data_IF_269446920607
#
_entry.id   IF_269446920607
#
_cell.length_a   1.000
_cell.length_b   1.000
_cell.length_c   1.000
_cell.angle_alpha   90.00
_cell.angle_beta   90.00
_cell.angle_gamma   90.00
#
_symmetry.space_group_name_H-M   'P 1'
#
loop_
_entity.id
_entity.type
_entity.pdbx_description
1 polymer ?
#
# COMPACT_ATOMS: atom_id res chain seq x y z
N UNK A 1 15.34 -0.73 -9.18
CA UNK A 1 14.71 -1.10 -10.61
C UNK A 1 14.18 -2.68 -10.54
N UNK A 2 14.55 -4.01 -9.45
CA UNK A 2 13.83 -4.77 -9.21
C UNK A 2 12.31 -4.59 -8.81
N UNK A 3 12.59 -3.73 -7.87
CA UNK A 3 11.06 -3.51 -6.57
C UNK A 3 10.40 -2.94 -7.83
N UNK A 4 10.95 -1.58 -8.49
CA UNK A 4 9.88 -1.09 -9.76
C UNK A 4 9.82 -2.01 -10.55
N UNK A 5 9.98 -3.08 -11.38
CA UNK A 5 9.63 -4.13 -12.31
C UNK A 5 8.57 -5.25 -11.54
N UNK A 6 8.66 -5.27 -10.51
CA UNK A 6 7.66 -6.16 -9.78
C UNK A 6 6.65 -5.72 -9.59
N UNK A 7 6.73 -4.50 -8.50
CA UNK A 7 5.78 -4.00 -7.61
C UNK A 7 4.84 -2.97 -8.76
N UNK A 8 5.57 -2.89 -9.63
CA UNK A 8 4.91 -1.36 -10.58
C UNK A 8 4.94 -2.00 -12.22
N UNK A 9 5.62 -1.66 -12.21
CA UNK A 9 5.77 -2.50 -14.03
C UNK A 9 4.73 -3.65 -14.49
N UNK A 10 5.23 -4.76 -13.28
CA UNK A 10 4.24 -5.77 -13.03
C UNK A 10 2.56 -5.79 -13.04
N UNK A 11 1.87 -5.11 -12.22
CA UNK A 11 0.75 -4.67 -12.23
C UNK A 11 0.26 -3.79 -13.00
N UNK A 12 1.16 -2.61 -13.84
CA UNK A 12 0.79 -2.02 -14.74
C UNK A 12 0.34 -2.78 -16.35
N UNK A 13 0.75 -3.94 -16.40
CA UNK A 13 0.90 -4.94 -17.25
C UNK A 13 -0.26 -6.13 -17.38
N UNK A 14 -0.44 -6.05 -16.01
CA UNK A 14 -1.39 -6.92 -15.66
C UNK A 14 -2.90 -6.26 -15.82
N UNK A 15 -2.86 -4.71 -15.20
CA UNK A 15 -4.19 -4.31 -15.66
C UNK A 15 -4.02 -3.68 -17.65
N UNK A 16 -3.17 -3.79 -17.86
CA UNK A 16 -3.46 -3.61 -19.51
C UNK A 16 -3.78 -4.64 -20.16
N UNK A 17 -3.45 -6.54 -19.69
CA UNK A 17 -4.15 -7.09 -19.77
C UNK A 17 -5.50 -7.65 -20.14
N UNK A 18 -5.84 -7.25 -18.84
CA UNK A 18 -7.51 -7.49 -18.51
C UNK A 18 -8.53 -6.07 -18.52
N UNK A 19 -7.99 -5.07 -18.42
CA UNK A 19 -9.09 -3.89 -18.73
C UNK A 19 -9.69 -3.67 -20.00
N UNK A 20 -8.67 -4.36 -21.49
CA UNK A 20 -9.96 -4.24 -22.52
C UNK A 20 -11.29 -5.07 -22.74
N UNK A 21 -11.00 -6.33 -21.64
CA UNK A 21 -11.91 -6.95 -21.67
C UNK A 21 -12.89 -6.67 -20.96
N UNK A 22 -12.87 -5.97 -19.24
CA UNK A 22 -13.31 -5.30 -18.61
C UNK A 22 -14.21 -3.99 -19.21
N UNK A 23 -13.61 -3.43 -20.07
CA UNK A 23 -13.98 -2.11 -20.55
C UNK A 23 -15.35 -2.43 -21.70
N UNK A 24 -14.85 -3.77 -22.67
CA UNK A 24 -15.75 -3.88 -23.53
C UNK A 24 -17.32 -4.22 -23.04
N UNK A 25 -17.23 -5.31 -21.75
CA UNK A 25 -18.33 -5.60 -21.21
C UNK A 25 -18.81 -4.54 -20.13
N UNK A 26 -18.45 -3.55 -20.03
CA UNK A 26 -18.79 -2.20 -19.22
C UNK A 26 -18.87 -3.00 -17.79
N UNK A 27 -18.21 -4.27 -17.14
CA UNK A 27 -17.98 -4.68 -15.69
C UNK A 27 -16.61 -5.06 -15.96
N UNK A 28 -16.41 -4.83 -14.50
CA UNK A 28 -14.88 -5.06 -13.77
C UNK A 28 -14.88 -4.53 -12.73
N UNK A 29 -13.57 -4.98 -12.01
CA UNK A 29 -13.10 -4.45 -10.59
C UNK A 29 -11.66 -5.24 -10.70
N UNK A 30 -10.94 -4.13 -10.71
CA UNK A 30 -9.58 -4.17 -10.63
C UNK A 30 -8.96 -4.14 -8.86
N UNK A 31 -8.49 -4.73 -7.75
CA UNK A 31 -8.00 -4.23 -6.74
C UNK A 31 -6.23 -4.40 -6.55
N UNK A 32 -5.69 -3.19 -6.81
CA UNK A 32 -3.99 -3.44 -6.58
C UNK A 32 -4.18 -3.25 -4.96
N UNK A 33 -2.70 -3.89 -4.83
CA UNK A 33 -2.13 -3.71 -3.33
C UNK A 33 -0.68 -3.38 -3.40
N UNK A 34 -0.67 -1.99 -2.81
CA UNK A 34 -0.01 -1.12 -2.21
C UNK A 34 0.43 -1.47 -1.02
N UNK A 35 0.81 -0.54 -0.10
CA UNK A 35 1.12 -0.79 1.01
C UNK A 35 1.01 0.58 2.09
N UNK A 36 0.74 0.85 3.63
CA UNK A 36 1.40 2.11 4.30
C UNK A 36 2.06 2.80 3.53
N UNK A 37 3.37 1.89 3.81
CA UNK A 37 4.87 2.39 2.83
C UNK A 37 4.35 2.86 1.49
N UNK A 38 3.26 3.40 0.98
CA UNK A 38 2.63 4.09 -0.20
C UNK A 38 2.16 4.90 0.21
N UNK A 39 1.92 5.71 1.12
CA UNK A 39 1.48 6.64 2.16
C UNK A 39 2.56 7.46 2.43
N UNK A 40 3.30 6.47 3.38
CA UNK A 40 4.37 7.05 4.58
C UNK A 40 5.73 6.47 3.71
N UNK A 41 6.89 7.48 4.10
CA UNK A 41 8.24 7.07 3.53
C UNK A 41 8.40 6.33 4.63
N UNK A 42 9.41 5.37 4.60
CA UNK A 42 9.80 4.89 5.73
C UNK A 42 11.57 4.05 5.74
N UNK A 43 12.23 4.61 6.45
CA UNK A 43 13.47 4.45 6.59
C UNK A 43 13.85 3.29 5.61
N UNK A 44 15.03 3.10 5.63
CA UNK A 44 15.51 1.26 4.76
C UNK A 44 14.51 1.15 3.22
N UNK A 45 13.40 1.79 3.52
CA UNK A 45 12.21 1.17 2.18
C UNK A 45 12.51 2.18 0.80
N UNK A 46 13.44 2.97 0.91
CA UNK A 46 13.23 4.38 -0.14
C UNK A 46 13.16 3.58 -1.65
N UNK A 47 13.32 2.22 -2.25
CA UNK A 47 13.23 2.04 -3.55
C UNK A 47 12.16 0.97 -3.59
N UNK A 48 11.28 0.55 -2.19
CA UNK A 48 9.93 -0.25 -1.77
C UNK A 48 9.00 1.00 -2.02
N UNK A 49 9.17 1.89 -1.04
CA UNK A 49 8.31 2.97 -1.01
C UNK A 49 8.10 3.84 -2.34
N UNK A 50 9.17 3.66 -2.91
CA UNK A 50 8.81 4.22 -4.12
C UNK A 50 7.94 4.11 -5.36
N UNK A 51 8.10 2.55 -4.86
CA UNK A 51 7.36 1.27 -6.03
C UNK A 51 5.58 1.77 -5.60
N UNK A 52 5.46 1.47 -4.47
CA UNK A 52 4.43 1.46 -3.65
C UNK A 52 3.51 2.75 -4.00
N UNK A 53 4.15 4.06 -3.62
CA UNK A 53 3.79 5.62 -3.94
C UNK A 53 3.58 5.63 -5.41
N UNK A 54 4.05 5.23 -6.37
CA UNK A 54 3.74 5.18 -7.73
C UNK A 54 2.64 4.22 -8.25
N UNK A 55 2.26 3.28 -7.31
CA UNK A 55 1.45 2.32 -7.40
C UNK A 55 0.40 2.82 -7.24
N UNK A 56 -0.01 3.60 -6.33
CA UNK A 56 -0.96 4.60 -5.07
C UNK A 56 -1.55 5.64 -6.24
N UNK A 57 -0.38 6.46 -7.10
CA UNK A 57 -0.72 7.45 -7.87
C UNK A 57 -1.38 7.17 -9.54
N UNK A 58 -0.41 5.61 -9.90
CA UNK A 58 -1.15 4.74 -11.21
C UNK A 58 -2.83 4.55 -10.64
N UNK A 59 -2.97 4.10 -9.47
CA UNK A 59 -4.42 3.37 -9.38
C UNK A 59 -5.30 4.66 -9.33
N UNK A 60 -5.13 5.62 -8.57
CA UNK A 60 -5.91 6.93 -8.48
C UNK A 60 -6.08 7.26 -9.71
N UNK A 61 -5.46 7.65 -10.55
CA UNK A 61 -5.77 8.06 -12.47
C UNK A 61 -6.16 7.14 -13.06
N UNK A 62 -5.83 5.56 -12.95
CA UNK A 62 -6.89 4.50 -13.66
C UNK A 62 -7.66 4.74 -12.73
N UNK A 63 -8.64 4.71 -11.83
CA UNK A 63 -9.54 4.82 -11.12
C UNK A 63 -10.56 6.07 -11.85
N UNK A 64 -9.95 7.01 -12.20
CA UNK A 64 -10.76 7.99 -12.94
C UNK A 64 -11.44 7.94 -13.95
N UNK A 65 -9.95 7.25 -15.13
CA UNK A 65 -9.78 6.72 -16.27
C UNK A 65 -10.92 5.62 -16.57
N UNK A 66 -11.02 4.65 -15.60
CA UNK A 66 -12.11 3.54 -15.52
C UNK A 66 -13.51 4.40 -15.46
N UNK A 67 -13.39 5.08 -14.54
CA UNK A 67 -15.38 5.56 -14.03
C UNK A 67 -16.39 5.71 -14.71
N UNK A 68 -15.95 6.26 -16.99
CA UNK A 68 -17.03 6.10 -17.54
C UNK A 68 -17.62 4.68 -18.21
N UNK A 69 -16.38 4.03 -18.55
CA UNK A 69 -16.32 2.33 -18.45
C UNK A 69 -16.91 1.66 -17.52
N UNK A 70 -17.82 1.75 -16.32
CA UNK A 70 -18.11 1.23 -15.39
C UNK A 70 -17.26 0.23 -14.95
N UNK A 71 -15.68 0.35 -14.79
CA UNK A 71 -14.95 -0.74 -14.19
C UNK A 71 -14.52 -0.03 -13.30
N UNK A 72 -14.67 -1.05 -11.75
CA UNK A 72 -14.38 -0.30 -10.50
C UNK A 72 -12.58 0.04 -10.23
N UNK A 73 -12.25 0.68 -9.61
CA UNK A 73 -10.40 0.04 -9.15
C UNK A 73 -10.48 -0.28 -7.49
N UNK A 74 -9.95 -0.34 -6.84
CA UNK A 74 -9.42 -0.23 -5.82
C UNK A 74 -8.24 -0.36 -5.11
N UNK A 75 -7.80 0.13 -3.96
CA UNK A 75 -6.08 0.33 -4.09
C UNK A 75 -6.40 -0.22 -2.49
N UNK A 76 -5.56 -1.73 -1.94
CA UNK A 76 -5.15 -1.84 -0.48
C UNK A 76 -3.99 -1.27 0.21
N UNK A 77 -4.06 -0.82 0.80
CA UNK A 77 -3.06 -0.21 1.61
C UNK A 77 -2.74 -1.25 3.22
N UNK A 78 -2.29 -1.97 3.20
CA UNK A 78 -2.05 -2.69 4.73
C UNK A 78 -0.68 -2.40 5.00
N UNK A 79 -0.73 -2.64 5.98
CA UNK A 79 0.54 -2.88 6.91
C UNK A 79 1.21 -3.99 6.94
N UNK A 80 2.55 -3.96 7.66
CA UNK A 80 2.90 -5.45 7.98
C UNK A 80 1.96 -6.30 7.98
N UNK A 81 1.94 -7.58 6.83
CA UNK A 81 1.19 -9.03 7.21
C UNK A 81 2.41 -10.24 7.47
N UNK A 82 1.52 -10.98 8.05
CA UNK A 82 2.07 -12.41 8.59
C UNK A 82 2.31 -13.23 7.44
N UNK A 83 3.12 -13.42 6.41
CA UNK A 83 3.79 -13.74 5.19
C UNK A 83 4.97 -14.19 4.90
N UNK A 84 5.28 -15.21 4.30
CA UNK A 84 6.96 -15.70 4.06
C UNK A 84 7.36 -14.53 3.84
N UNK A 85 7.23 -13.53 2.74
CA UNK A 85 7.93 -12.67 2.12
C UNK A 85 8.41 -11.21 3.44
N UNK A 86 7.20 -11.48 4.55
CA UNK A 86 7.76 -10.62 5.73
C UNK A 86 8.39 -10.80 6.77
N UNK A 87 8.74 -12.30 6.55
CA UNK A 87 9.66 -13.37 7.33
C UNK A 87 10.70 -13.04 6.85
N UNK A 88 11.01 -13.48 5.28
CA UNK A 88 12.22 -13.06 4.68
C UNK A 88 12.67 -11.51 4.82
N UNK A 89 11.83 -10.51 4.80
CA UNK A 89 12.15 -9.20 4.75
C UNK A 89 12.45 -8.60 6.57
N UNK A 90 12.04 -9.46 7.52
CA UNK A 90 12.81 -9.42 8.69
C UNK A 90 14.50 -9.96 8.92
N UNK A 91 14.59 -10.45 8.38
CA UNK A 91 15.85 -11.17 8.22
C UNK A 91 17.02 -9.96 7.72
N UNK A 92 16.57 -9.22 7.17
CA UNK A 92 17.27 -8.33 6.54
C UNK A 92 16.72 -6.52 7.15
N UNK A 93 16.05 -6.34 7.43
CA UNK A 93 15.13 -4.87 7.84
C UNK A 93 16.41 -4.54 9.20
N UNK A 94 16.45 -3.08 8.79
CA UNK A 94 17.50 -2.33 9.67
C UNK A 94 16.75 -2.13 11.13
N UNK A 95 17.19 -2.06 12.32
CA UNK A 95 16.47 -1.81 13.46
C UNK A 95 15.97 -0.54 13.71
N UNK A 96 16.05 0.46 12.09
CA UNK A 96 14.96 1.60 12.22
C UNK A 96 13.66 1.46 11.99
N UNK A 97 13.76 0.60 10.52
CA UNK A 97 12.73 0.04 10.07
C UNK A 97 11.71 -0.09 10.97
N UNK A 98 12.18 -1.31 11.98
CA UNK A 98 11.66 -2.86 12.70
C UNK A 98 11.00 -1.04 14.12
N UNK A 99 12.11 -0.24 14.01
CA UNK A 99 11.01 0.41 15.17
C UNK A 99 10.09 1.08 14.91
N UNK A 100 10.06 1.70 13.54
CA UNK A 100 9.23 1.72 13.03
C UNK A 100 7.73 0.92 12.87
N UNK A 101 7.54 0.37 11.98
CA UNK A 101 6.90 -0.53 11.86
C UNK A 101 6.39 -1.29 12.90
N UNK A 102 7.02 -1.51 13.81
CA UNK A 102 6.74 -1.66 15.08
C UNK A 102 5.39 -1.04 15.89
N UNK A 103 5.47 0.04 15.40
CA UNK A 103 4.26 1.11 15.90
C UNK A 103 2.95 0.83 15.35
N UNK A 104 2.64 -0.21 14.17
CA UNK A 104 1.65 -1.12 13.92
C UNK A 104 1.28 -2.27 14.04
N UNK A 105 0.52 -2.64 14.05
CA UNK A 105 0.25 -4.08 14.25
C UNK A 105 0.36 -5.05 13.15
N UNK A 106 1.27 -5.81 13.25
CA UNK A 106 1.05 -6.70 12.03
C UNK A 106 -0.41 -7.67 11.91
N UNK A 107 -0.78 -8.21 11.08
CA UNK A 107 -2.10 -8.35 11.12
C UNK A 107 -1.57 -9.66 9.99
N UNK A 108 -3.05 -10.44 9.83
CA UNK A 108 -3.27 -11.61 9.07
C UNK A 108 -3.31 -11.74 7.83
N UNK A 109 -2.74 -12.57 7.29
CA UNK A 109 -3.10 -12.41 5.57
C UNK A 109 -4.79 -12.93 5.19
N UNK A 110 -5.32 -13.48 6.17
CA UNK A 110 -6.89 -14.10 6.15
C UNK A 110 -7.57 -12.23 6.30
N UNK A 111 -6.56 -11.62 7.35
CA UNK A 111 -7.98 -10.28 7.87
C UNK A 111 -8.03 -9.39 6.80
N UNK A 112 -6.63 -9.37 5.93
CA UNK A 112 -6.07 -8.31 5.16
C UNK A 112 -7.20 -8.83 3.78
N UNK A 113 -7.27 -9.89 3.60
CA UNK A 113 -8.07 -10.59 2.55
C UNK A 113 -9.60 -10.66 2.61
N UNK A 114 -9.86 -9.98 3.84
CA UNK A 114 -11.79 -10.46 4.09
C UNK A 114 -11.40 -8.50 4.00
N UNK A 115 -10.68 -7.85 4.70
CA UNK A 115 -10.79 -6.38 4.50
C UNK A 115 -11.21 -5.80 2.40
N UNK A 116 -9.88 -6.54 2.05
CA UNK A 116 -9.75 -6.50 0.98
C UNK A 116 -11.71 -6.87 -0.05
N UNK A 117 -12.23 -8.06 0.11
CA UNK A 117 -13.36 -8.63 -0.02
C UNK A 117 -13.84 -7.31 -0.33
N UNK A 118 -14.68 -7.27 1.17
CA UNK A 118 -15.85 -6.31 1.86
C UNK A 118 -15.38 -4.46 1.58
N UNK A 119 -14.04 -4.29 1.20
CA UNK A 119 -13.86 -3.25 0.81
C UNK A 119 -14.28 -3.03 -0.69
N UNK A 120 -13.94 -3.93 -1.64
CA UNK A 120 -14.60 -4.43 -3.13
C UNK A 120 -15.79 -4.44 -2.96
N UNK A 121 -16.52 -4.88 -2.03
CA UNK A 121 -17.70 -5.32 -1.98
C UNK A 121 -18.27 -4.27 -1.71
N UNK A 122 -18.13 -2.94 -0.84
CA UNK A 122 -18.63 -1.61 -0.76
C UNK A 122 -18.43 -0.85 -1.95
N UNK A 123 -17.47 -0.92 -3.08
CA UNK A 123 -16.63 -0.15 -3.83
C UNK A 123 -15.69 0.71 -3.29
N UNK A 124 -15.50 0.92 -2.40
CA UNK A 124 -13.92 1.42 -1.68
C UNK A 124 -12.88 1.66 -2.42
N UNK A 125 -12.69 3.02 -3.05
CA UNK A 125 -11.14 3.20 -3.48
C UNK A 125 -10.05 2.40 -2.75
N UNK A 126 -9.87 3.20 -1.51
CA UNK A 126 -8.95 3.02 -0.52
C UNK A 126 -9.06 1.79 0.54
N UNK A 127 -9.06 0.94 0.71
CA UNK A 127 -9.33 -0.06 1.49
C UNK A 127 -8.05 -0.40 2.49
N UNK A 128 -7.88 0.17 3.86
CA UNK A 128 -7.37 0.00 5.11
C UNK A 128 -7.74 -1.19 5.92
N UNK A 129 -7.00 -2.21 5.85
CA UNK A 129 -7.16 -3.60 6.82
C UNK A 129 -7.36 -3.45 8.18
N UNK A 130 -6.97 -2.08 8.61
CA UNK A 130 -7.15 -1.48 10.00
C UNK A 130 -7.24 -0.38 10.18
N UNK A 131 -8.03 0.45 11.50
CA UNK A 131 -7.75 1.47 12.06
C UNK A 131 -6.55 2.59 12.16
N UNK A 132 -5.96 1.48 12.60
CA UNK A 132 -4.54 2.60 13.22
C UNK A 132 -3.77 2.71 11.07
N UNK A 133 -3.93 2.12 10.16
CA UNK A 133 -3.70 1.91 9.39
C UNK A 133 -3.83 3.06 8.37
N UNK A 134 -5.30 3.54 8.52
CA UNK A 134 -6.38 4.19 7.77
C UNK A 134 -5.84 5.85 8.85
N UNK A 135 -6.39 6.08 10.30
CA UNK A 135 -5.47 7.09 10.91
C UNK A 135 -4.02 6.92 10.49
N UNK A 136 -2.77 6.37 10.48
CA UNK A 136 -1.57 7.10 9.60
C UNK A 136 -1.49 7.14 8.77
N UNK A 137 -2.77 7.14 7.48
CA UNK A 137 -3.02 7.65 6.23
C UNK A 137 -3.71 9.06 6.58
N UNK A 138 -4.51 9.08 7.10
CA UNK A 138 -5.08 10.41 7.33
C UNK A 138 -4.24 11.50 7.55
N UNK A 139 -3.28 11.32 9.03
CA UNK A 139 -2.60 11.82 9.53
C UNK A 139 -1.23 12.30 8.88
N UNK A 140 -1.35 11.56 7.82
CA UNK A 140 0.01 12.15 7.00
C UNK A 140 -0.78 12.89 5.70
N UNK A 141 -1.81 13.00 5.68
CA UNK A 141 -2.53 13.83 4.68
C UNK A 141 -3.19 14.81 5.22
N UNK A 142 -3.19 15.28 6.46
CA UNK A 142 -3.53 16.73 6.75
C UNK A 142 -2.20 16.78 7.92
N UNK A 143 -1.29 16.24 8.65
CA UNK A 143 -0.08 16.93 9.23
C UNK A 143 1.20 16.11 9.08
N UNK A 144 1.68 15.75 7.90
CA UNK A 144 3.09 15.14 7.00
C UNK A 144 4.08 15.60 8.03
N UNK A 145 4.01 17.09 8.18
CA UNK A 145 4.87 17.00 9.41
C UNK A 145 5.32 16.86 10.92
N UNK A 146 3.80 15.95 11.46
CA UNK A 146 3.70 15.29 12.65
C UNK A 146 4.09 14.00 12.41
N UNK A 147 3.61 13.29 11.22
CA UNK A 147 4.14 11.96 10.63
C UNK A 147 5.65 11.26 10.85
N UNK A 148 5.97 12.67 9.93
CA UNK A 148 7.38 12.42 9.85
C UNK A 148 8.52 12.89 11.65
N UNK A 149 7.97 13.98 11.97
CA UNK A 149 8.49 13.59 13.04
C UNK A 149 8.27 12.44 14.20
N UNK A 150 7.18 11.55 14.22
CA UNK A 150 7.04 10.56 14.99
C UNK A 150 8.23 9.53 14.30
N UNK A 151 7.82 9.20 12.88
CA UNK A 151 8.80 8.56 12.45
C UNK A 151 10.39 8.24 13.08
N UNK A 152 10.97 9.59 12.86
CA UNK A 152 12.25 10.24 13.33
C UNK A 152 12.66 9.58 14.83
N UNK A 153 11.31 10.36 15.81
CA UNK A 153 11.71 10.07 16.69
C UNK A 153 11.60 8.08 17.22
N UNK A 154 10.81 7.47 16.25
CA UNK A 154 11.35 5.89 16.76
C UNK A 154 12.46 5.49 16.31
N UNK A 155 12.78 6.19 14.87
CA UNK A 155 14.28 5.86 14.37
C UNK A 155 15.43 6.35 15.24
N UNK A 156 15.52 7.46 16.33
CA UNK A 156 16.63 8.07 17.18
C UNK A 156 16.45 6.78 18.67
N UNK A 157 15.13 6.05 18.91
CA UNK A 157 15.53 5.37 19.52
C UNK A 157 16.66 4.51 19.23
N UNK A 158 16.91 3.97 18.35
CA UNK A 158 17.64 2.85 17.68
C UNK A 158 19.13 3.21 17.34
N UNK A 159 19.03 4.45 16.66
CA UNK A 159 20.24 4.93 15.87
C UNK A 159 20.53 6.55 16.31
N UNK A 160 20.73 6.68 17.83
CA UNK A 160 21.33 8.17 18.72
C UNK A 160 21.97 8.41 17.64
N UNK A 161 21.56 9.98 17.30
CA UNK A 161 23.07 10.74 16.39
C UNK A 161 23.61 11.49 17.20
#
# INVERSE_FOLDING_TARGET
>A
RKMMDGNFFGTVQMCKAVLPSMVRSRRGHVLNVSSLAGVIGIYGYTPYAASKFALRGFSEALRAEMWPSGVRVSLCLPPDTDTPQLAFENEHKPAETKAIAGTVKTLSPEAVALSMAEGMARGSFEIYPDVTSRVSALAQGVAPGVVRWFCDQAQRKVSPV
#
